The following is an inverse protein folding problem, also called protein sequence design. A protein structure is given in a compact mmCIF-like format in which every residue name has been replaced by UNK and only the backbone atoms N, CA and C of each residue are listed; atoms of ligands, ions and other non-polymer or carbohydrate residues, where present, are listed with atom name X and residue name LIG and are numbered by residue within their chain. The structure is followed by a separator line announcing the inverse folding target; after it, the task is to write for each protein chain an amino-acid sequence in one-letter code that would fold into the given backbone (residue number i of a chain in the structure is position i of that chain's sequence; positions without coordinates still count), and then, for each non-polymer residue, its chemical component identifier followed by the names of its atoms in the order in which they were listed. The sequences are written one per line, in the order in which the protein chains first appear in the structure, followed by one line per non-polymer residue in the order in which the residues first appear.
data_IF_557088046901
#
_entry.id   IF_557088046901
#
_cell.length_a   1.000
_cell.length_b   1.000
_cell.length_c   1.000
_cell.angle_alpha   90.00
_cell.angle_beta   90.00
_cell.angle_gamma   90.00
#
_symmetry.space_group_name_H-M   'P 1'
#
loop_
_entity.id
_entity.type
_entity.pdbx_description
1 polymer ?
#
# COMPACT_ATOMS: atom_id res chain seq x y z
N UNK A 1 -16.44 8.68 -20.68
CA UNK A 1 -17.20 7.52 -19.68
C UNK A 1 -16.53 6.50 -20.13
N UNK A 2 -15.60 5.98 -21.51
CA UNK A 2 -15.25 4.65 -21.76
C UNK A 2 -13.79 4.31 -20.84
N UNK A 3 -12.93 5.50 -20.21
CA UNK A 3 -11.73 5.71 -19.53
C UNK A 3 -12.32 5.08 -18.19
N UNK A 4 -13.20 6.03 -17.71
CA UNK A 4 -14.02 5.86 -16.40
C UNK A 4 -14.67 3.65 -15.95
N UNK A 5 -14.92 3.69 -17.04
CA UNK A 5 -15.14 2.03 -16.75
C UNK A 5 -14.44 1.20 -17.01
N UNK A 6 -13.14 1.20 -17.72
CA UNK A 6 -12.25 0.52 -17.85
C UNK A 6 -11.52 0.52 -16.68
N UNK A 7 -11.15 1.81 -15.89
CA UNK A 7 -10.61 1.83 -14.57
C UNK A 7 -11.11 1.17 -13.44
N UNK A 8 -12.75 1.14 -13.44
CA UNK A 8 -13.61 0.67 -12.55
C UNK A 8 -13.88 -0.82 -12.45
N UNK A 9 -13.43 -1.37 -13.82
CA UNK A 9 -13.62 -2.86 -14.42
C UNK A 9 -11.99 -3.45 -13.74
N UNK A 10 -11.19 -3.18 -14.35
CA UNK A 10 -9.83 -3.29 -13.86
C UNK A 10 -9.69 -3.04 -12.28
N UNK A 11 -9.97 -2.66 -11.51
CA UNK A 11 -10.41 -2.16 -10.22
C UNK A 11 -11.11 -3.22 -9.36
N UNK A 12 -12.28 -3.87 -10.14
CA UNK A 12 -13.26 -4.69 -9.53
C UNK A 12 -12.96 -6.06 -9.76
N UNK A 13 -11.81 -6.34 -10.70
CA UNK A 13 -11.29 -7.76 -11.12
C UNK A 13 -10.04 -8.09 -10.52
N UNK A 14 -9.40 -6.93 -10.10
CA UNK A 14 -8.05 -7.10 -8.89
C UNK A 14 -8.63 -7.55 -8.06
N UNK A 15 -9.40 -6.88 -7.67
CA UNK A 15 -10.42 -7.33 -6.38
C UNK A 15 -11.28 -8.26 -6.12
N UNK A 16 -11.89 -8.48 -7.04
CA UNK A 16 -12.32 -10.10 -7.78
C UNK A 16 -11.54 -11.37 -6.88
N UNK A 17 -10.53 -11.18 -7.37
CA UNK A 17 -9.73 -12.53 -7.36
C UNK A 17 -9.35 -12.45 -5.58
N UNK A 18 -9.42 -11.34 -4.96
CA UNK A 18 -9.44 -10.94 -3.55
C UNK A 18 -10.61 -11.34 -2.42
N UNK A 19 -11.80 -11.66 -2.61
CA UNK A 19 -12.96 -12.00 -2.08
C UNK A 19 -13.04 -13.34 -1.23
N UNK A 20 -11.89 -12.92 0.03
CA UNK A 20 -11.73 -14.06 0.61
C UNK A 20 -11.27 -15.32 0.15
N UNK A 21 -11.00 -15.53 -0.93
CA UNK A 21 -10.18 -16.78 -1.19
C UNK A 21 -8.90 -16.26 -2.14
N UNK A 22 -7.63 -17.57 -1.68
CA UNK A 22 -6.76 -16.95 -2.65
C UNK A 22 -6.75 -17.76 -3.72
N UNK A 23 -6.83 -16.48 -4.74
CA UNK A 23 -7.68 -17.07 -6.57
C UNK A 23 -6.04 -18.08 -6.48
N UNK A 24 -6.84 -19.22 -7.53
CA UNK A 24 -5.76 -19.89 -7.80
C UNK A 24 -4.55 -19.42 -8.95
N UNK A 25 -4.57 -17.98 -9.21
CA UNK A 25 -3.57 -17.75 -9.89
C UNK A 25 -2.37 -16.62 -9.11
N UNK A 26 -3.02 -16.40 -7.91
CA UNK A 26 -2.52 -15.82 -7.07
C UNK A 26 -1.52 -16.95 -6.55
N UNK A 27 -1.79 -18.36 -6.06
CA UNK A 27 -0.76 -19.49 -5.73
C UNK A 27 0.07 -19.56 -6.58
N UNK A 28 -0.22 -20.15 -7.89
CA UNK A 28 0.94 -19.93 -8.81
C UNK A 28 1.77 -18.16 -8.83
N UNK A 29 1.02 -17.53 -8.40
CA UNK A 29 2.36 -16.68 -8.52
C UNK A 29 3.25 -16.92 -7.59
N UNK A 30 2.50 -16.77 -6.24
CA UNK A 30 3.68 -16.92 -5.32
C UNK A 30 4.52 -18.47 -5.59
N UNK A 31 3.79 -19.18 -5.93
CA UNK A 31 5.29 -20.46 -6.07
C UNK A 31 5.78 -20.35 -6.98
N UNK A 32 5.95 -19.30 -7.80
CA UNK A 32 6.72 -18.85 -9.33
C UNK A 32 7.65 -17.85 -8.40
N UNK A 33 7.33 -16.95 -7.19
CA UNK A 33 8.05 -16.16 -6.59
C UNK A 33 8.66 -16.57 -5.86
N UNK A 34 9.33 -17.91 -4.66
CA UNK A 34 9.60 -18.68 -4.23
C UNK A 34 11.11 -19.13 -4.61
N UNK A 35 10.93 -18.93 -6.20
CA UNK A 35 12.41 -19.09 -6.41
C UNK A 35 13.44 -17.76 -6.83
N UNK A 36 14.72 -18.19 -6.76
CA UNK A 36 15.69 -17.19 -6.92
C UNK A 36 15.83 -15.53 -6.98
N UNK A 37 14.83 -15.24 -7.57
CA UNK A 37 15.13 -13.98 -7.89
C UNK A 37 14.69 -12.68 -6.82
N UNK A 38 15.74 -12.65 -5.80
CA UNK A 38 16.02 -11.26 -4.88
C UNK A 38 15.31 -9.86 -5.66
N UNK A 39 14.54 -9.44 -4.88
CA UNK A 39 14.02 -8.38 -5.50
C UNK A 39 14.29 -7.66 -4.28
N UNK A 40 15.52 -6.82 -4.50
CA UNK A 40 16.25 -5.26 -3.49
C UNK A 40 14.46 -4.53 -3.25
N UNK A 41 13.92 -4.80 -2.58
CA UNK A 41 13.16 -3.78 -1.95
C UNK A 41 14.05 -2.62 -0.72
N UNK A 42 13.32 -1.32 -1.12
CA UNK A 42 14.11 -0.85 -0.33
C UNK A 42 13.30 0.14 1.18
N UNK A 43 12.15 -0.75 0.70
CA UNK A 43 11.03 -0.97 2.19
C UNK A 43 12.07 -1.23 3.20
N UNK A 44 11.86 -0.65 4.32
CA UNK A 44 12.41 -1.40 5.76
C UNK A 44 11.28 -0.73 6.77
N UNK A 45 10.57 -1.90 7.23
CA UNK A 45 9.34 -1.88 8.22
C UNK A 45 8.64 -0.73 7.51
N UNK A 46 7.94 -1.37 5.84
CA UNK A 46 7.16 -0.60 5.72
C UNK A 46 6.96 0.82 5.04
N UNK A 47 8.10 1.36 5.16
CA UNK A 47 8.91 2.57 5.22
C UNK A 47 9.89 2.35 3.85
N UNK A 48 10.13 3.33 2.81
CA UNK A 48 11.33 3.83 1.77
C UNK A 48 11.87 5.32 2.56
N UNK A 49 12.88 4.83 3.31
CA UNK A 49 13.59 5.42 3.65
C UNK A 49 15.04 5.74 3.81
N UNK A 50 14.90 7.04 3.30
CA UNK A 50 16.73 7.24 2.87
C UNK A 50 17.33 8.72 3.46
N UNK A 51 17.89 8.29 4.68
CA UNK A 51 18.24 9.12 5.51
C UNK A 51 19.52 9.90 4.65
N UNK A 52 20.31 9.83 3.76
CA UNK A 52 20.90 10.89 2.93
C UNK A 52 20.09 12.19 2.18
N UNK A 53 18.64 11.79 2.40
CA UNK A 53 18.02 12.80 1.41
C UNK A 53 17.82 13.94 2.53
N UNK A 54 18.15 15.36 1.81
CA UNK A 54 18.56 16.59 2.76
C UNK A 54 17.16 17.10 3.35
N UNK A 55 15.77 16.58 3.41
CA UNK A 55 14.82 16.61 3.41
C UNK A 55 14.42 15.54 4.88
N UNK A 56 15.11 14.83 4.63
CA UNK A 56 15.18 13.67 5.71
C UNK A 56 13.69 13.99 6.94
N UNK A 57 14.74 14.94 7.86
CA UNK A 57 14.01 15.26 8.38
C UNK A 57 12.46 15.59 8.64
N UNK A 58 12.36 16.33 7.87
CA UNK A 58 11.16 17.20 7.89
C UNK A 58 10.01 16.49 6.88
N UNK A 59 10.80 15.46 6.29
CA UNK A 59 9.71 14.32 5.89
C UNK A 59 9.11 13.18 6.37
N UNK A 60 10.11 12.96 7.52
CA UNK A 60 9.76 11.92 8.42
C UNK A 60 8.45 12.49 9.60
N UNK A 61 9.22 13.64 10.19
CA UNK A 61 8.44 14.27 10.68
C UNK A 61 6.38 14.63 10.32
N UNK A 62 6.87 15.20 9.11
CA UNK A 62 5.55 15.09 8.17
C UNK A 62 4.92 13.71 8.14
N UNK A 63 5.38 12.71 7.68
CA UNK A 63 4.93 10.94 7.87
C UNK A 63 3.98 10.66 9.64
N UNK A 64 5.16 11.16 10.77
CA UNK A 64 4.65 10.83 11.96
C UNK A 64 3.27 11.37 11.83
N UNK A 65 3.21 12.69 11.79
CA UNK A 65 1.85 13.62 12.08
C UNK A 65 0.71 13.64 11.18
N UNK A 66 1.41 12.81 10.23
CA UNK A 66 0.15 12.63 9.18
C UNK A 66 -0.58 10.78 9.50
N UNK A 67 0.12 9.96 10.24
CA UNK A 67 0.03 8.90 10.27
C UNK A 67 -0.77 8.87 11.64
N UNK A 68 -0.23 9.81 12.69
CA UNK A 68 -0.73 10.13 14.06
C UNK A 68 -2.09 10.72 13.86
N UNK A 69 -2.36 11.53 12.77
CA UNK A 69 -3.86 12.32 12.46
C UNK A 69 -4.44 11.25 12.14
N UNK A 70 -4.13 10.13 10.80
CA UNK A 70 -4.96 9.04 10.60
C UNK A 70 -5.93 8.31 11.48
N UNK A 71 -4.92 8.01 12.59
CA UNK A 71 -5.45 7.09 13.66
C UNK A 71 -6.43 8.12 14.55
N UNK A 72 -6.16 9.26 15.01
CA UNK A 72 -6.84 9.95 15.74
C UNK A 72 -8.47 10.54 14.70
N UNK A 73 -8.43 10.48 13.73
CA UNK A 73 -9.44 10.98 12.79
C UNK A 73 -10.46 9.84 12.62
N UNK A 74 -11.54 10.03 12.58
CA UNK A 74 -12.60 8.94 12.38
C UNK A 74 -12.60 8.01 11.68
N UNK A 75 -12.59 7.07 11.97
CA UNK A 75 -11.87 5.62 11.05
C UNK A 75 -13.17 5.83 9.91
N UNK A 76 -14.47 5.81 10.31
CA UNK A 76 -15.21 5.43 8.99
C UNK A 76 -15.59 6.52 8.04
N UNK A 77 -15.43 8.20 8.39
CA UNK A 77 -14.80 8.89 7.48
C UNK A 77 -13.43 8.64 6.37
N UNK A 78 -12.95 8.37 6.71
CA UNK A 78 -11.69 8.18 6.25
C UNK A 78 -11.49 7.11 4.96
N UNK A 79 -12.36 6.09 5.67
CA UNK A 79 -12.65 5.06 4.31
C UNK A 79 -13.73 5.39 3.73
N UNK A 80 -14.90 6.21 4.03
CA UNK A 80 -16.10 6.66 3.15
C UNK A 80 -15.09 7.41 1.91
N UNK A 81 -14.44 8.48 2.52
CA UNK A 81 -13.82 9.55 1.37
C UNK A 81 -12.99 8.59 0.52
N UNK A 82 -11.77 7.60 1.29
CA UNK A 82 -11.19 6.63 0.46
C UNK A 82 -12.33 5.87 -0.89
N UNK A 83 -13.00 5.25 -0.23
CA UNK A 83 -13.81 4.59 -0.75
C UNK A 83 -14.67 5.38 -2.46
N UNK A 84 -15.41 6.14 -2.23
CA UNK A 84 -16.13 7.21 -2.50
C UNK A 84 -15.05 7.82 -3.65
N UNK A 85 -13.65 8.09 -3.89
CA UNK A 85 -12.82 8.88 -4.59
C UNK A 85 -11.96 8.17 -5.26
N UNK A 86 -12.03 6.35 -5.17
CA UNK A 86 -11.30 5.35 -5.61
C UNK A 86 -12.59 4.52 -6.20
N UNK A 87 -13.68 4.46 -6.18
CA UNK A 87 -14.47 3.14 -6.21
C UNK A 87 -13.94 1.79 -5.96
N UNK A 88 -13.25 1.94 -4.93
CA UNK A 88 -13.01 0.91 -3.89
C UNK A 88 -13.87 0.78 -3.05
N UNK A 89 -14.11 -0.75 -2.69
CA UNK A 89 -14.98 -1.35 -1.56
C UNK A 89 -14.98 -0.56 -0.42
N UNK A 90 -15.62 -0.28 0.61
CA UNK A 90 -15.10 0.36 1.74
C UNK A 90 -14.80 -0.92 3.07
N UNK A 91 -15.23 -2.14 2.85
CA UNK A 91 -14.44 -3.17 3.20
C UNK A 91 -13.03 -3.74 2.77
N UNK A 92 -12.20 -3.75 1.65
CA UNK A 92 -11.08 -3.41 1.18
C UNK A 92 -10.40 -2.17 1.58
N UNK A 93 -10.94 -1.11 1.99
CA UNK A 93 -10.67 0.18 2.21
C UNK A 93 -10.25 -0.10 3.71
N UNK A 94 -10.79 -0.58 4.41
CA UNK A 94 -11.12 -0.54 6.15
C UNK A 94 -10.02 -1.96 6.36
N UNK A 95 -9.73 -2.71 5.38
CA UNK A 95 -8.34 -3.49 5.64
C UNK A 95 -6.71 -2.95 5.36
N UNK A 96 -7.00 -2.65 4.19
CA UNK A 96 -5.98 -1.56 4.17
C UNK A 96 -5.36 -0.34 5.11
N UNK A 97 -6.34 0.19 5.97
CA UNK A 97 -6.33 1.21 7.04
C UNK A 97 -5.95 -0.05 8.00
N UNK A 98 -6.43 -0.97 8.53
CA UNK A 98 -6.11 -1.64 9.45
C UNK A 98 -4.77 -2.05 9.54
N UNK A 99 -4.30 -2.46 8.21
CA UNK A 99 -3.05 -3.06 7.64
C UNK A 99 -1.78 -2.24 8.01
N UNK A 100 -1.95 -0.38 7.17
CA UNK A 100 -1.17 0.57 7.49
C UNK A 100 -1.05 1.02 8.59
N UNK A 101 -2.01 1.42 9.06
CA UNK A 101 -1.83 2.57 10.79
C UNK A 101 -1.87 1.52 11.99
N UNK A 102 -2.94 0.38 12.03
CA UNK A 102 -3.27 -0.36 13.27
C UNK A 102 -2.86 -1.49 13.57
N UNK A 103 -2.33 -2.40 12.73
CA UNK A 103 -1.95 -3.91 12.83
C UNK A 103 -1.15 -3.89 13.58
N UNK A 104 0.09 -4.62 13.94
CA UNK A 104 1.02 -4.61 14.67
C UNK A 104 1.46 -6.11 14.03
N UNK A 105 2.86 -6.05 13.72
CA UNK A 105 3.40 -7.12 13.00
C UNK A 105 4.78 -7.79 13.27
N UNK A 106 5.44 -8.86 13.53
CA UNK A 106 7.06 -8.97 13.62
C UNK A 106 7.38 -8.59 12.50
N UNK A 107 8.26 -7.31 13.23
CA UNK A 107 9.18 -6.89 12.33
C UNK A 107 10.90 -6.82 12.95
N UNK A 108 11.05 -5.84 12.21
CA UNK A 108 12.89 -5.48 13.03
C UNK A 108 12.85 -4.49 13.93
N UNK A 109 12.80 -5.15 15.30
CA UNK A 109 12.76 -4.18 16.62
C UNK A 109 11.72 -5.20 17.28
N UNK A 110 11.24 -5.76 16.65
CA UNK A 110 9.96 -6.68 17.39
C UNK A 110 8.54 -6.57 17.41
N UNK A 111 7.46 -6.79 17.79
CA UNK A 111 6.29 -6.67 17.45
C UNK A 111 5.46 -5.51 17.16
N UNK A 112 5.02 -4.38 16.50
CA UNK A 112 4.83 -3.17 16.36
C UNK A 112 4.18 -2.80 15.01
N UNK A 113 3.49 -1.51 14.98
CA UNK A 113 2.66 -1.39 13.69
C UNK A 113 4.03 -0.71 12.27
N UNK A 114 3.68 -0.95 11.48
CA UNK A 114 4.68 -0.10 10.03
C UNK A 114 5.35 0.87 10.75
N UNK A 115 6.76 1.50 10.17
CA UNK A 115 7.03 2.75 10.32
C UNK A 115 5.97 3.74 9.30
N UNK A 116 5.75 5.09 9.68
CA UNK A 116 5.56 6.48 8.86
C UNK A 116 6.68 6.42 7.69
N UNK A 117 5.56 6.35 6.67
CA UNK A 117 6.01 6.53 5.21
C UNK A 117 5.92 7.80 4.53
N UNK A 118 6.91 9.05 3.94
CA UNK A 118 6.42 10.26 3.84
C UNK A 118 5.03 9.86 2.49
N UNK A 119 6.16 9.00 1.43
CA UNK A 119 4.86 8.98 0.52
C UNK A 119 3.90 8.36 0.32
N UNK A 120 3.69 7.33 0.77
CA UNK A 120 2.71 6.99 1.93
C UNK A 120 1.90 8.20 1.94
N UNK A 121 2.01 8.66 3.00
CA UNK A 121 1.39 9.59 3.68
C UNK A 121 0.82 10.44 2.69
N UNK A 122 1.28 11.20 1.54
CA UNK A 122 1.02 11.99 0.88
C UNK A 122 -0.07 11.24 -0.38
N UNK A 123 0.13 10.03 -0.55
CA UNK A 123 -0.50 8.93 -1.41
C UNK A 123 -2.18 9.06 -0.76
N UNK A 124 -2.19 8.78 0.90
CA UNK A 124 -3.32 8.62 1.17
C UNK A 124 -3.79 9.87 1.60
N UNK A 125 -2.89 11.30 1.34
CA UNK A 125 -4.12 12.33 1.78
C UNK A 125 -4.32 12.54 0.35
N UNK A 126 -4.00 12.66 -1.29
CA UNK A 126 -4.34 12.89 -2.33
C UNK A 126 -6.06 12.06 -2.31
N UNK A 127 -5.53 10.54 -1.58
CA UNK A 127 -7.06 9.68 -1.81
C UNK A 127 -8.39 10.16 -0.92
N UNK A 128 -7.61 10.43 0.07
CA UNK A 128 -8.75 10.80 0.53
C UNK A 128 -9.31 12.09 0.33
N UNK A 129 -8.50 13.26 0.12
CA UNK A 129 -9.30 14.34 -0.33
C UNK A 129 -9.60 14.19 -1.57
N UNK A 130 -8.98 13.33 -2.49
CA UNK A 130 -10.13 12.83 -4.21
C UNK A 130 -9.37 14.02 -4.69
N UNK A 131 -8.30 14.23 -4.25
CA UNK A 131 -7.66 15.80 -5.73
C UNK A 131 -6.14 15.08 -6.23
N UNK A 132 -5.97 15.22 -7.57
CA UNK A 132 -4.59 14.85 -8.15
C UNK A 132 -4.35 13.28 -7.73
N UNK A 133 -5.25 12.50 -7.78
CA UNK A 133 -4.79 11.02 -7.32
C UNK A 133 -3.90 10.19 -8.48
N UNK A 134 -2.86 9.89 -8.02
CA UNK A 134 -1.89 9.35 -9.18
C UNK A 134 -1.60 7.76 -8.96
N UNK A 135 -1.70 7.32 -10.24
CA UNK A 135 -1.28 5.73 -10.67
C UNK A 135 -0.63 5.38 -9.72
N UNK A 136 0.36 6.17 -8.57
CA UNK A 136 1.10 5.06 -7.55
C UNK A 136 0.23 5.05 -6.65
N UNK A 137 -0.30 6.30 -6.42
CA UNK A 137 -1.52 5.80 -5.09
C UNK A 137 -2.54 4.66 -4.95
N UNK A 138 -3.10 4.28 -6.37
CA UNK A 138 -3.41 3.29 -6.42
C UNK A 138 -3.09 1.72 -6.83
N UNK A 139 -2.14 1.78 -6.92
CA UNK A 139 -1.06 0.52 -6.80
C UNK A 139 -0.58 0.71 -5.67
N UNK A 140 -0.55 1.80 -4.24
CA UNK A 140 -0.12 1.44 -2.67
C UNK A 140 -1.28 0.37 -2.20
N UNK A 141 -2.67 1.04 -2.75
CA UNK A 141 -3.87 0.61 -2.06
C UNK A 141 -3.59 -1.08 -2.84
N UNK A 142 -3.46 -1.61 -3.68
CA UNK A 142 -3.83 -2.76 -4.33
C UNK A 142 -2.30 -3.61 -3.32
N UNK A 143 -1.52 -3.08 -3.37
CA UNK A 143 0.25 -3.68 -2.89
C UNK A 143 -0.44 -3.66 -1.18
N UNK A 144 -1.00 -3.04 -0.85
CA UNK A 144 -1.19 -3.09 0.60
C UNK A 144 -2.34 -4.13 1.21
N UNK A 145 -3.17 -3.96 0.10
CA UNK A 145 -4.46 -5.02 -0.06
C UNK A 145 -3.99 -6.35 -0.09
N UNK A 146 -2.97 -7.06 -0.81
CA UNK A 146 -2.55 -8.12 -1.04
C UNK A 146 -1.29 -8.72 0.00
N UNK A 147 -0.48 -7.48 0.51
CA UNK A 147 0.07 -7.91 1.82
C UNK A 147 -0.65 -8.37 2.99
N UNK A 148 -1.56 -7.68 3.28
CA UNK A 148 -2.51 -7.71 4.26
C UNK A 148 -2.98 -9.57 3.79
N UNK A 149 -3.56 -9.43 2.91
CA UNK A 149 -4.01 -11.19 2.71
C UNK A 149 -2.61 -12.24 2.73
N UNK A 150 -1.80 -11.87 2.46
CA UNK A 150 -0.70 -13.04 2.29
C UNK A 150 -0.09 -13.07 3.99
N UNK A 151 -0.02 -11.69 4.94
CA UNK A 151 0.25 -11.98 5.94
C UNK A 151 -1.38 -12.81 7.07
N UNK A 152 -2.28 -12.66 6.59
CA UNK A 152 -3.27 -12.86 7.58
C UNK A 152 -3.84 -14.16 7.37
N UNK A 153 -3.74 -14.58 5.93
CA UNK A 153 -4.53 -15.84 5.50
C UNK A 153 -3.49 -17.07 5.59
N UNK A 154 -2.10 -16.33 4.71
CA UNK A 154 -1.23 -17.49 4.63
C UNK A 154 -0.12 -17.55 5.35
N UNK A 155 -0.18 -16.76 6.52
CA UNK A 155 0.59 -16.45 7.83
C UNK A 155 1.99 -16.52 7.40
N UNK A 156 2.67 -15.36 6.27
CA UNK A 156 3.71 -14.74 6.13
C UNK A 156 3.90 -14.05 6.95
N UNK A 157 5.39 -13.94 6.81
CA UNK A 157 6.20 -12.93 7.23
C UNK A 157 6.11 -11.52 6.62
N UNK A 158 6.25 -10.62 6.86
CA UNK A 158 6.17 -9.02 6.05
C UNK A 158 7.12 -9.57 4.82
N UNK A 159 8.53 -9.67 5.28
CA UNK A 159 9.84 -9.45 4.63
C UNK A 159 9.23 -10.36 3.41
N UNK A 160 8.32 -11.70 3.40
CA UNK A 160 8.05 -12.72 2.36
C UNK A 160 6.78 -12.07 1.60
N UNK A 161 5.97 -11.54 2.24
CA UNK A 161 4.71 -11.19 1.90
C UNK A 161 4.97 -9.69 1.30
N UNK A 162 6.19 -8.68 1.61
CA UNK A 162 6.52 -7.77 0.68
C UNK A 162 7.02 -8.41 -0.62
N UNK A 163 8.33 -9.03 -0.37
CA UNK A 163 8.57 -9.54 -2.19
C UNK A 163 7.58 -9.69 -2.91
N UNK A 164 6.99 -11.00 -2.45
CA UNK A 164 5.60 -11.18 -3.25
C UNK A 164 4.84 -10.49 -3.49
N UNK A 165 4.28 -9.08 -2.57
CA UNK A 165 3.09 -8.15 -3.07
C UNK A 165 4.20 -7.26 -4.39
N UNK A 166 5.22 -6.64 -3.81
CA UNK A 166 6.03 -5.67 -5.11
C UNK A 166 6.23 -6.49 -6.41
N UNK A 167 6.16 -7.29 -6.35
CA UNK A 167 6.66 -8.51 -7.64
C UNK A 167 5.13 -8.28 -8.53
N UNK A 168 4.03 -7.84 -8.13
CA UNK A 168 2.62 -8.00 -9.04
C UNK A 168 2.38 -6.57 -8.75
N UNK A 169 2.49 -5.62 -7.46
CA UNK A 169 1.96 -4.01 -7.73
C UNK A 169 3.34 -3.43 -6.80
N UNK A 170 4.12 -2.97 -7.99
CA UNK A 170 5.36 -2.85 -6.87
C UNK A 170 5.63 -0.90 -7.12
N UNK A 171 5.17 -0.53 -5.91
CA UNK A 171 4.88 0.92 -5.43
C UNK A 171 6.53 2.01 -5.51
N UNK A 172 7.38 1.29 -5.89
CA UNK A 172 8.38 2.04 -5.59
C UNK A 172 8.82 2.00 -7.11
N UNK A 173 8.55 1.54 -7.87
CA UNK A 173 8.89 1.95 -8.81
C UNK A 173 7.62 2.85 -9.64
N UNK A 174 6.77 2.37 -9.59
CA UNK A 174 5.65 3.44 -9.66
C UNK A 174 6.02 4.87 -9.15
N UNK A 175 6.13 5.02 -7.91
CA UNK A 175 6.81 5.90 -7.10
C UNK A 175 7.82 7.00 -7.68
N UNK A 176 8.97 6.05 -7.92
CA UNK A 176 10.10 6.36 -8.97
C UNK A 176 9.95 7.28 -9.98
N UNK A 177 9.33 6.70 -11.18
CA UNK A 177 8.77 7.05 -12.25
C UNK A 177 7.81 8.32 -12.06
N UNK A 178 6.90 8.33 -11.38
CA UNK A 178 6.33 9.94 -10.81
C UNK A 178 7.45 10.94 -10.71
N UNK A 179 8.32 10.58 -9.48
CA UNK A 179 9.14 11.68 -8.60
C UNK A 179 10.13 11.87 -9.86
N UNK A 180 10.23 11.07 -10.82
CA UNK A 180 11.28 11.38 -11.94
C UNK A 180 10.76 12.05 -13.15
N UNK A 181 9.53 12.19 -13.39
CA UNK A 181 8.75 12.95 -14.27
C UNK A 181 8.46 14.12 -14.29
N UNK A 182 8.89 14.65 -12.79
CA UNK A 182 7.89 15.79 -12.07
C UNK A 182 9.35 16.24 -11.63
N UNK A 183 10.65 15.93 -12.05
CA UNK A 183 11.73 16.70 -11.35
C UNK A 183 11.93 16.34 -9.77
N UNK A 184 11.19 15.35 -8.76
CA UNK A 184 11.15 15.71 -8.02
C UNK A 184 11.75 14.71 -6.76
#
# INVERSE_FOLDING_TARGET
FSKKMGLRQERERIYLDMKGRVAPDLRKFIAKSTGNDIIKSGAINGALTDKNDPLYTRRDAHANRYYESMRNSRKSNIIDHIANNTGISKKSINKIYDHVFINEYELSGGKRRFDPDYYMAESFRRLREGKNIQKHDLIMLKHERLEYELMKKLHLKYDEAHKITERKYNYQKALNKFLKEYNL
#
